data_IF_423547572114
#
_entry.id   IF_423547572114
#
_cell.length_a   1.000
_cell.length_b   1.000
_cell.length_c   1.000
_cell.angle_alpha   90.00
_cell.angle_beta   90.00
_cell.angle_gamma   90.00
#
_symmetry.space_group_name_H-M   'P 1'
#
loop_
_entity.id
_entity.type
_entity.pdbx_description
1 polymer ?
#
# COMPACT_ATOMS: atom_id res chain seq x y z
N UNK A 1 9.10 49.29 -75.87
CA UNK A 1 7.65 49.04 -76.02
C UNK A 1 7.34 47.69 -74.95
N UNK A 2 6.42 47.25 -74.30
CA UNK A 2 5.37 47.97 -73.08
C UNK A 2 5.27 47.19 -72.58
N UNK A 3 4.69 46.90 -71.46
CA UNK A 3 4.01 46.32 -70.62
C UNK A 3 3.54 44.54 -70.57
N UNK A 4 3.27 43.98 -69.96
CA UNK A 4 2.34 43.94 -68.14
C UNK A 4 2.71 43.17 -67.09
N UNK A 5 2.51 43.78 -65.49
CA UNK A 5 2.71 43.08 -64.71
C UNK A 5 1.02 42.13 -65.05
N UNK A 6 1.32 41.30 -63.84
CA UNK A 6 0.13 40.49 -63.22
C UNK A 6 1.20 40.26 -61.73
N UNK A 7 0.29 40.59 -60.63
CA UNK A 7 0.86 39.95 -59.54
C UNK A 7 -0.35 39.22 -58.60
N UNK A 8 0.07 38.13 -58.15
CA UNK A 8 -0.12 37.38 -57.57
C UNK A 8 0.39 37.53 -56.15
N UNK A 9 -0.68 38.06 -55.13
CA UNK A 9 -0.34 37.92 -53.69
C UNK A 9 -1.12 36.47 -53.47
N UNK A 10 -0.41 35.81 -52.26
CA UNK A 10 -0.19 34.47 -52.21
C UNK A 10 0.58 35.07 -50.65
N UNK A 11 -0.82 34.99 -49.64
CA UNK A 11 -0.69 35.06 -48.24
C UNK A 11 -0.52 33.85 -47.49
N UNK A 12 1.20 34.34 -47.36
CA UNK A 12 1.57 32.64 -46.86
C UNK A 12 1.74 32.96 -45.28
N UNK A 13 0.67 32.90 -44.31
CA UNK A 13 0.43 32.76 -42.84
C UNK A 13 1.81 32.01 -42.33
N UNK A 14 2.57 32.48 -41.71
CA UNK A 14 3.49 32.62 -41.09
C UNK A 14 3.34 31.84 -39.59
N UNK A 15 2.86 30.66 -39.57
CA UNK A 15 2.52 29.65 -38.46
C UNK A 15 4.09 29.70 -37.95
N UNK A 16 3.92 30.88 -36.65
CA UNK A 16 4.67 30.81 -35.79
C UNK A 16 4.85 29.28 -34.86
N UNK A 17 5.15 28.23 -35.63
CA UNK A 17 4.96 27.13 -35.16
C UNK A 17 5.96 27.36 -33.14
N UNK A 18 5.63 27.94 -32.18
CA UNK A 18 6.42 27.44 -31.11
C UNK A 18 6.75 26.45 -30.68
N UNK A 19 7.84 25.85 -31.13
CA UNK A 19 8.54 24.03 -30.70
C UNK A 19 8.99 24.76 -29.05
N UNK A 20 7.70 24.84 -28.31
CA UNK A 20 7.66 24.37 -27.08
C UNK A 20 9.21 23.26 -26.95
N UNK A 21 10.37 23.78 -26.60
CA UNK A 21 11.32 22.80 -25.94
C UNK A 21 10.92 22.20 -24.61
N UNK A 22 10.13 21.34 -24.84
CA UNK A 22 10.14 20.58 -23.87
C UNK A 22 11.25 20.36 -23.04
N UNK A 23 11.58 21.11 -22.33
CA UNK A 23 12.76 20.72 -21.31
C UNK A 23 12.58 19.11 -21.03
N UNK A 24 13.32 18.51 -21.73
CA UNK A 24 13.75 16.89 -20.67
C UNK A 24 14.48 17.47 -19.89
N UNK A 25 13.46 17.86 -18.82
CA UNK A 25 14.86 17.65 -17.54
C UNK A 25 15.23 16.41 -17.33
N UNK A 26 16.24 15.95 -17.63
CA UNK A 26 16.67 15.11 -17.22
C UNK A 26 16.84 14.74 -15.95
N UNK A 27 15.48 14.39 -15.36
CA UNK A 27 15.33 14.03 -14.23
C UNK A 27 16.96 13.36 -13.47
N UNK A 28 17.58 13.70 -12.71
CA UNK A 28 18.16 12.86 -12.04
C UNK A 28 17.40 12.09 -11.12
N UNK A 29 15.95 11.61 -11.16
CA UNK A 29 15.35 11.24 -10.27
C UNK A 29 15.33 9.33 -10.35
N UNK A 30 15.57 8.37 -9.36
CA UNK A 30 16.16 7.56 -9.09
C UNK A 30 14.61 6.90 -9.89
N UNK A 31 15.03 5.31 -10.10
CA UNK A 31 14.53 4.29 -10.73
C UNK A 31 15.01 3.13 -10.17
N UNK A 32 13.20 2.36 -9.91
CA UNK A 32 13.25 0.61 -9.75
C UNK A 32 14.08 -0.06 -10.42
N UNK A 33 14.63 -0.95 -10.64
CA UNK A 33 15.19 -1.98 -11.30
C UNK A 33 13.99 -3.47 -11.31
N UNK A 34 14.76 -4.23 -11.81
CA UNK A 34 14.79 -5.75 -11.77
C UNK A 34 15.71 -6.62 -11.37
N UNK A 35 15.31 -7.47 -10.49
CA UNK A 35 14.48 -8.34 -10.30
C UNK A 35 13.72 -7.95 -8.85
N UNK A 36 12.96 -7.70 -8.39
CA UNK A 36 12.68 -7.46 -6.63
C UNK A 36 12.52 -9.20 -6.02
N UNK A 37 13.65 -9.27 -5.14
CA UNK A 37 13.48 -10.52 -4.08
C UNK A 37 12.57 -10.23 -3.19
N UNK A 38 11.70 -11.66 -2.87
CA UNK A 38 10.93 -11.74 -1.25
C UNK A 38 11.06 -12.94 -1.61
N UNK A 39 12.13 -13.13 0.02
CA UNK A 39 12.52 -13.78 0.87
C UNK A 39 11.42 -14.64 1.28
N UNK A 40 10.41 -15.52 0.63
CA UNK A 40 9.62 -16.34 1.27
C UNK A 40 9.07 -17.54 0.42
N UNK A 41 8.31 -17.98 0.83
CA UNK A 41 6.78 -19.33 0.03
C UNK A 41 5.52 -18.33 -0.14
N UNK A 42 5.54 -17.09 -0.33
CA UNK A 42 4.56 -16.43 -0.88
C UNK A 42 5.08 -16.56 -2.64
N UNK A 43 3.51 -16.72 -3.39
CA UNK A 43 3.59 -16.03 -4.88
C UNK A 43 3.32 -14.53 -4.71
N UNK A 44 4.22 -14.30 -6.00
CA UNK A 44 3.65 -12.77 -6.09
C UNK A 44 3.89 -12.87 -7.67
N UNK A 45 3.55 -11.20 -7.92
CA UNK A 45 3.47 -10.83 -8.85
C UNK A 45 4.18 -9.17 -9.18
N UNK A 46 5.09 -9.23 -10.14
CA UNK A 46 5.89 -7.54 -10.17
C UNK A 46 5.44 -7.18 -11.14
N UNK A 47 4.92 -5.76 -11.21
CA UNK A 47 4.74 -5.04 -12.63
C UNK A 47 5.92 -3.82 -12.41
N UNK A 48 6.96 -3.19 -13.45
CA UNK A 48 7.83 -2.18 -13.18
C UNK A 48 7.48 -1.29 -14.64
N UNK A 49 6.98 -0.17 -14.29
CA UNK A 49 6.03 0.79 -15.30
C UNK A 49 7.76 0.98 -16.64
N UNK A 50 7.72 1.37 -17.95
CA UNK A 50 8.37 1.97 -19.10
C UNK A 50 9.67 2.51 -18.11
N UNK A 51 9.17 3.40 -17.55
CA UNK A 51 9.95 4.55 -16.75
C UNK A 51 11.01 4.32 -15.83
N UNK A 52 10.59 3.05 -15.08
CA UNK A 52 10.98 2.89 -13.74
C UNK A 52 10.67 3.49 -12.59
N UNK A 53 9.45 4.38 -12.42
CA UNK A 53 9.05 5.23 -11.63
C UNK A 53 8.20 4.65 -10.06
N UNK A 54 7.57 3.65 -11.30
CA UNK A 54 6.39 2.74 -10.43
C UNK A 54 6.40 1.76 -10.67
N UNK A 55 6.43 0.67 -9.32
CA UNK A 55 6.68 -0.15 -9.57
C UNK A 55 5.36 -1.34 -8.47
N UNK A 56 4.39 -1.76 -9.22
CA UNK A 56 3.51 -3.07 -8.53
C UNK A 56 3.48 -4.75 -8.24
N UNK A 57 3.63 -4.54 -6.77
CA UNK A 57 3.74 -6.26 -6.43
C UNK A 57 1.96 -6.52 -5.88
N UNK A 58 1.79 -7.54 -6.41
CA UNK A 58 0.73 -8.50 -6.20
C UNK A 58 0.88 -9.53 -5.37
N UNK A 59 0.45 -10.18 -4.31
CA UNK A 59 0.78 -11.19 -3.64
C UNK A 59 -0.77 -12.05 -3.84
N UNK A 60 -0.16 -13.59 -3.70
CA UNK A 60 -0.79 -14.89 -3.79
C UNK A 60 -1.47 -15.12 -2.40
N UNK A 61 -1.04 -14.71 -1.44
CA UNK A 61 -0.93 -14.91 0.09
C UNK A 61 0.01 -14.53 1.35
N UNK A 62 -0.19 -13.40 1.58
CA UNK A 62 0.15 -12.83 2.80
C UNK A 62 -1.20 -12.44 3.55
N UNK A 63 -1.32 -13.56 4.19
CA UNK A 63 -2.00 -13.65 4.85
C UNK A 63 -1.94 -14.11 6.09
N UNK A 64 -2.40 -13.54 7.81
CA UNK A 64 -2.17 -14.10 8.91
C UNK A 64 -3.67 -14.37 9.39
N UNK A 65 -4.25 -15.24 10.11
CA UNK A 65 -5.32 -15.82 10.34
C UNK A 65 -4.91 -16.36 11.81
N UNK A 66 -5.88 -16.13 12.33
CA UNK A 66 -6.21 -16.22 14.12
C UNK A 66 -7.46 -16.90 14.91
N UNK A 67 -7.42 -17.90 14.55
CA UNK A 67 -8.53 -18.67 14.81
C UNK A 67 -9.29 -18.44 16.22
N UNK A 68 -10.61 -18.17 16.21
CA UNK A 68 -11.66 -17.86 17.23
C UNK A 68 -11.60 -19.56 18.35
N UNK A 69 -11.52 -18.84 19.00
CA UNK A 69 -11.86 -20.12 20.61
C UNK A 69 -12.71 -21.14 20.12
N UNK A 70 -12.80 -22.49 19.78
CA UNK A 70 -13.63 -23.49 20.27
C UNK A 70 -13.30 -24.00 21.29
N UNK A 71 -14.81 -23.75 22.62
CA UNK A 71 -14.98 -24.51 23.74
C UNK A 71 -15.00 -25.91 23.74
N UNK A 72 -13.97 -26.77 23.61
CA UNK A 72 -14.20 -28.00 23.48
C UNK A 72 -14.60 -28.61 24.49
N UNK A 73 -15.34 -29.46 24.99
CA UNK A 73 -15.47 -30.00 26.23
C UNK A 73 -14.73 -30.54 27.40
N UNK A 74 -13.13 -30.79 26.50
CA UNK A 74 -12.09 -31.06 27.25
C UNK A 74 -10.99 -30.04 27.62
N UNK A 75 -11.79 -28.79 27.55
CA UNK A 75 -11.51 -27.04 28.00
C UNK A 75 -11.01 -26.14 26.58
N UNK A 76 -10.55 -25.37 26.75
CA UNK A 76 -9.74 -24.45 25.61
C UNK A 76 -8.55 -24.75 26.21
N UNK A 77 -8.49 -25.27 24.64
CA UNK A 77 -7.45 -25.57 24.40
C UNK A 77 -6.40 -24.53 23.85
N UNK A 78 -4.65 -24.10 24.30
CA UNK A 78 -4.27 -23.46 24.43
C UNK A 78 -3.89 -22.78 22.93
N UNK A 79 -4.95 -21.70 22.63
CA UNK A 79 -5.18 -20.73 21.34
C UNK A 79 -4.38 -19.54 21.80
N UNK A 80 -3.20 -19.58 20.68
CA UNK A 80 -1.97 -17.85 20.51
C UNK A 80 -3.00 -16.97 20.65
N UNK A 81 -3.01 -16.14 22.00
CA UNK A 81 -3.70 -14.58 21.82
C UNK A 81 -3.49 -13.93 20.85
N UNK A 82 -1.75 -13.97 20.16
CA UNK A 82 -1.49 -12.78 19.21
C UNK A 82 -0.71 -13.78 18.16
N UNK A 83 -1.00 -13.49 17.06
CA UNK A 83 -0.89 -14.19 15.08
C UNK A 83 0.31 -12.99 14.74
N UNK A 84 1.23 -13.62 14.27
CA UNK A 84 2.30 -11.77 13.75
C UNK A 84 2.73 -12.93 12.33
N UNK A 85 2.82 -11.91 11.41
CA UNK A 85 3.56 -12.37 10.03
C UNK A 85 4.30 -11.67 9.80
N UNK A 86 5.55 -11.49 9.43
CA UNK A 86 6.07 -10.73 8.90
C UNK A 86 7.10 -11.07 7.36
N UNK A 87 6.98 -9.90 6.60
CA UNK A 87 7.13 -10.14 5.29
C UNK A 87 8.10 -8.90 4.41
N UNK A 88 9.22 -9.40 4.14
CA UNK A 88 10.14 -7.79 3.71
C UNK A 88 10.25 -7.88 2.22
N UNK A 89 10.05 -6.57 1.55
CA UNK A 89 9.94 -6.81 0.19
C UNK A 89 11.86 -6.09 -0.45
N UNK A 90 12.42 -6.47 -0.79
CA UNK A 90 13.76 -6.46 -1.28
C UNK A 90 13.51 -5.58 -2.67
N UNK A 91 13.53 -4.50 -2.94
CA UNK A 91 13.58 -3.25 -3.96
C UNK A 91 14.90 -2.24 -4.71
N UNK A 92 15.32 -3.18 -5.77
CA UNK A 92 16.61 -2.72 -6.31
C UNK A 92 15.90 -1.29 -6.70
N UNK A 93 16.58 -0.18 -6.42
CA UNK A 93 16.72 0.99 -6.48
C UNK A 93 18.32 1.68 -7.35
N UNK A 94 17.89 2.46 -8.40
CA UNK A 94 19.09 2.89 -9.14
C UNK A 94 18.80 4.93 -8.69
N UNK A 95 19.79 5.81 -8.18
CA UNK A 95 19.73 7.03 -7.73
C UNK A 95 20.94 7.55 -7.72
N UNK A 96 20.95 8.63 -8.56
CA UNK A 96 22.12 9.54 -8.45
C UNK A 96 22.15 10.46 -7.13
N UNK A 97 20.77 10.68 -6.85
CA UNK A 97 20.65 11.55 -5.50
C UNK A 97 21.10 10.72 -4.39
N UNK A 98 21.30 12.28 -3.20
CA UNK A 98 21.36 11.88 -1.72
C UNK A 98 20.48 10.82 -1.20
N UNK A 99 19.15 11.32 -1.33
CA UNK A 99 17.65 10.91 -1.21
C UNK A 99 16.79 10.51 -2.12
N UNK A 100 15.79 9.58 -2.23
CA UNK A 100 14.79 8.95 -3.15
C UNK A 100 13.95 9.15 -1.98
N UNK A 101 13.00 9.89 -3.17
CA UNK A 101 11.77 9.96 -2.15
C UNK A 101 10.60 9.06 -2.69
N UNK A 102 9.98 8.43 -1.83
CA UNK A 102 9.25 6.89 -2.23
C UNK A 102 7.84 6.92 -1.79
N UNK A 103 6.79 6.76 -2.50
CA UNK A 103 5.57 6.74 -2.04
C UNK A 103 5.05 5.25 -2.19
N UNK A 104 4.20 4.62 -0.94
CA UNK A 104 4.22 3.27 -1.14
C UNK A 104 2.33 3.48 -0.93
N UNK A 105 1.65 3.30 -1.81
CA UNK A 105 0.13 2.46 -1.57
C UNK A 105 0.22 0.73 -1.20
N UNK A 106 -0.13 0.53 0.25
CA UNK A 106 -0.62 -0.64 0.43
C UNK A 106 -2.34 -1.01 0.30
N UNK A 107 -2.75 -2.30 -0.19
CA UNK A 107 -4.14 -2.58 -0.06
C UNK A 107 -4.42 -4.06 0.26
N UNK A 108 -4.85 -4.26 1.18
CA UNK A 108 -6.05 -5.77 1.66
C UNK A 108 -7.35 -5.70 2.20
N UNK A 109 -7.35 -6.83 2.83
CA UNK A 109 -8.56 -6.96 3.05
C UNK A 109 -8.47 -7.44 4.77
N UNK A 110 -9.35 -6.91 6.10
CA UNK A 110 -9.27 -7.47 7.23
C UNK A 110 -10.77 -7.70 7.33
N UNK A 111 -10.92 -8.83 8.01
CA UNK A 111 -12.15 -9.66 8.39
C UNK A 111 -11.64 -9.74 10.40
N UNK A 112 -12.24 -9.26 11.15
CA UNK A 112 -11.94 -9.60 12.87
C UNK A 112 -13.55 -9.80 13.27
N UNK A 113 -13.64 -10.82 13.96
CA UNK A 113 -14.66 -11.31 14.73
C UNK A 113 -14.93 -9.97 16.18
N UNK A 114 -15.74 -9.82 17.59
CA UNK A 114 -15.49 -9.28 18.13
C UNK A 114 -14.35 -9.55 19.17
N UNK A 115 -13.86 -8.30 19.54
CA UNK A 115 -12.76 -8.36 20.70
C UNK A 115 -11.44 -8.79 20.08
N UNK A 116 -11.57 -9.12 18.20
CA UNK A 116 -10.27 -8.98 17.81
C UNK A 116 -9.52 -7.97 17.08
N UNK A 117 -8.13 -7.74 17.16
CA UNK A 117 -8.20 -6.85 17.16
C UNK A 117 -6.75 -6.31 15.54
N UNK A 118 -6.61 -5.63 14.79
CA UNK A 118 -5.84 -5.89 13.12
C UNK A 118 -5.01 -4.73 13.69
N UNK A 119 -3.97 -4.85 13.42
CA UNK A 119 -2.95 -3.96 12.84
C UNK A 119 -2.03 -4.38 11.50
N UNK A 120 -1.44 -3.58 10.67
CA UNK A 120 -0.55 -3.41 9.76
C UNK A 120 0.90 -2.21 10.20
N UNK A 121 1.72 -3.11 10.50
CA UNK A 121 2.93 -2.04 10.68
C UNK A 121 3.71 -2.45 9.16
N UNK A 122 4.23 -1.25 8.82
CA UNK A 122 5.10 -1.16 7.45
C UNK A 122 6.52 -0.33 8.21
N UNK A 123 7.38 -0.95 7.81
CA UNK A 123 8.95 -0.41 8.26
C UNK A 123 9.81 -0.30 7.08
N UNK A 124 9.56 1.17 6.56
CA UNK A 124 10.55 1.15 5.40
C UNK A 124 11.58 2.33 5.38
N UNK A 125 12.66 2.32 5.20
CA UNK A 125 13.71 3.10 5.44
C UNK A 125 14.22 3.37 6.83
N UNK A 126 14.20 4.77 7.03
CA UNK A 126 13.94 5.42 8.46
C UNK A 126 12.62 5.41 9.27
N UNK A 127 11.70 5.33 8.16
CA UNK A 127 10.19 5.30 8.53
C UNK A 127 9.26 4.25 9.09
N UNK A 128 8.39 3.89 10.07
CA UNK A 128 7.49 3.30 10.94
C UNK A 128 6.28 3.66 10.38
N UNK A 129 5.11 3.17 9.82
CA UNK A 129 4.26 3.56 10.10
C UNK A 129 3.15 2.64 10.18
N UNK A 130 2.22 2.72 10.93
CA UNK A 130 1.44 2.33 12.02
C UNK A 130 -0.15 1.84 11.64
N UNK A 131 -0.78 1.29 10.85
CA UNK A 131 -2.53 1.11 10.72
C UNK A 131 -3.14 0.32 11.23
N UNK A 132 -4.25 1.23 11.88
CA UNK A 132 -5.36 0.54 12.88
C UNK A 132 -6.40 -0.13 12.04
N UNK A 133 -6.59 -1.24 11.91
CA UNK A 133 -7.26 -2.29 10.47
C UNK A 133 -9.01 -1.95 11.26
N UNK A 134 -8.98 -1.97 12.59
CA UNK A 134 -10.31 -2.58 13.10
C UNK A 134 -11.05 -0.91 13.86
N UNK A 135 -12.10 -0.93 13.17
CA UNK A 135 -12.91 -0.18 13.72
C UNK A 135 -12.79 0.19 15.18
N UNK A 136 -12.86 0.86 15.75
CA UNK A 136 -13.04 1.74 17.31
C UNK A 136 -14.32 1.58 16.77
N UNK A 137 -15.07 0.73 17.80
CA UNK A 137 -16.79 1.41 17.79
C UNK A 137 -16.41 2.43 19.13
N UNK A 138 -16.24 3.57 18.35
CA UNK A 138 -16.92 4.72 19.35
C UNK A 138 -18.12 4.59 19.86
N UNK A 139 -17.97 4.18 21.03
CA UNK A 139 -19.45 4.22 21.62
C UNK A 139 -20.40 5.70 21.01
N UNK A 140 -21.09 5.56 20.23
CA UNK A 140 -22.36 6.39 19.83
C UNK A 140 -22.71 6.29 21.62
N UNK A 141 -22.50 7.58 22.05
CA UNK A 141 -23.18 7.39 23.31
C UNK A 141 -25.26 8.02 22.52
N UNK A 142 -26.14 7.37 22.48
CA UNK A 142 -27.43 7.94 21.99
C UNK A 142 -28.09 8.64 23.32
N UNK A 143 -28.02 9.76 23.71
CA UNK A 143 -28.85 10.44 24.51
C UNK A 143 -30.14 10.62 23.61
N UNK A 144 -31.37 9.89 24.13
CA UNK A 144 -32.63 9.26 23.36
C UNK A 144 -32.67 8.73 23.69
N UNK A 145 -34.19 7.95 24.32
CA UNK A 145 -35.01 7.32 24.83
C UNK A 145 -35.93 6.35 23.69
N UNK A 146 -35.09 5.88 22.32
CA UNK A 146 -35.84 5.36 21.28
C UNK A 146 -35.63 3.90 21.32
N UNK A 147 -36.35 3.12 21.68
CA UNK A 147 -36.72 1.64 21.55
C UNK A 147 -36.24 1.39 20.76
N UNK A 148 -35.39 0.11 20.82
CA UNK A 148 -34.98 -1.11 20.44
C UNK A 148 -35.06 -1.28 18.97
N UNK A 149 -34.87 -1.56 17.90
CA UNK A 149 -34.68 -2.40 17.11
C UNK A 149 -33.49 -3.76 16.90
N UNK A 150 -34.05 -4.49 16.98
CA UNK A 150 -32.99 -5.81 16.96
C UNK A 150 -32.70 -5.49 15.49
N UNK A 151 -31.57 -5.22 14.92
CA UNK A 151 -30.55 -5.16 13.78
C UNK A 151 -30.13 -6.46 14.61
N UNK A 152 -30.06 -7.48 13.94
CA UNK A 152 -29.33 -8.66 13.80
C UNK A 152 -27.99 -8.21 13.23
N UNK A 153 -26.82 -7.56 14.08
CA UNK A 153 -25.61 -7.60 14.13
C UNK A 153 -25.04 -8.56 13.27
N UNK A 154 -24.66 -8.91 12.33
CA UNK A 154 -23.35 -9.74 11.79
C UNK A 154 -22.07 -9.30 12.70
N UNK A 155 -21.68 -9.78 13.62
CA UNK A 155 -20.33 -9.10 14.55
C UNK A 155 -19.29 -9.21 14.42
N UNK A 156 -18.76 -9.76 12.72
CA UNK A 156 -18.03 -9.71 12.06
C UNK A 156 -17.53 -8.40 11.16
N UNK A 157 -16.37 -7.25 11.26
CA UNK A 157 -16.56 -6.64 10.62
C UNK A 157 -15.47 -6.98 9.76
N UNK A 158 -15.62 -6.89 8.11
CA UNK A 158 -14.89 -7.20 6.97
C UNK A 158 -14.61 -5.63 6.05
N UNK A 159 -13.82 -5.05 6.10
CA UNK A 159 -13.00 -4.02 5.76
C UNK A 159 -12.20 -4.20 4.76
N UNK A 160 -12.19 -3.77 3.65
CA UNK A 160 -11.08 -3.56 2.60
C UNK A 160 -10.46 -1.71 2.57
N UNK A 161 -8.86 -2.22 2.93
CA UNK A 161 -8.53 -1.38 3.39
C UNK A 161 -7.13 -0.77 2.43
N UNK A 162 -7.11 0.44 2.17
CA UNK A 162 -6.45 1.03 1.73
C UNK A 162 -5.60 2.30 2.09
N UNK A 163 -4.54 2.26 2.39
CA UNK A 163 -3.34 3.04 2.98
C UNK A 163 -2.41 3.59 2.34
N UNK A 164 -1.30 4.55 2.71
CA UNK A 164 -0.48 5.29 1.63
C UNK A 164 0.36 6.09 2.83
N UNK A 165 1.54 5.61 2.46
CA UNK A 165 2.71 5.93 2.90
C UNK A 165 3.80 6.06 2.54
N UNK A 166 4.82 8.11 3.15
CA UNK A 166 5.92 8.07 2.08
C UNK A 166 6.90 7.75 3.03
N UNK A 167 8.18 7.69 2.56
CA UNK A 167 9.40 7.68 3.27
C UNK A 167 10.46 7.79 2.22
N UNK A 168 11.90 8.55 2.87
CA UNK A 168 12.90 8.44 2.41
C UNK A 168 14.20 7.52 2.36
N UNK A 169 14.79 7.27 1.49
CA UNK A 169 15.74 6.15 0.79
C UNK A 169 17.40 7.22 0.91
N UNK A 170 18.38 6.98 1.95
CA UNK A 170 19.50 7.05 1.32
C UNK A 170 19.85 6.24 0.56
N UNK A 171 20.14 6.33 -0.63
CA UNK A 171 20.97 5.62 -1.42
C UNK A 171 22.69 5.86 -1.50
N UNK A 172 22.82 5.77 0.26
CA UNK A 172 24.54 5.74 -0.07
C UNK A 172 25.65 4.52 -0.54
N UNK A 173 24.65 3.27 -0.48
CA UNK A 173 25.56 1.95 -0.65
C UNK A 173 25.59 1.90 -2.38
N UNK A 174 26.83 1.07 -2.78
CA UNK A 174 27.42 1.17 -4.63
C UNK A 174 25.79 0.34 -5.09
N UNK A 175 25.17 -0.24 -4.38
CA UNK A 175 23.55 -1.05 -4.45
C UNK A 175 22.67 -0.78 -3.35
N UNK A 176 22.29 0.16 -3.34
CA UNK A 176 20.94 0.89 -2.33
C UNK A 176 19.81 -0.24 -2.80
N UNK A 177 19.44 -1.23 -1.52
CA UNK A 177 18.51 -1.93 -1.55
C UNK A 177 17.25 -1.20 -0.53
N UNK A 178 16.30 -1.19 -1.16
CA UNK A 178 15.40 -0.60 -0.53
C UNK A 178 14.35 -1.83 0.54
N UNK A 179 14.40 -1.73 1.66
CA UNK A 179 13.86 -2.73 2.44
C UNK A 179 12.35 -1.95 2.48
N UNK A 180 11.42 -2.59 2.83
CA UNK A 180 10.00 -2.41 3.55
C UNK A 180 9.60 -3.59 3.82
N UNK A 181 9.46 -3.72 4.98
CA UNK A 181 9.12 -4.95 5.71
C UNK A 181 7.44 -4.67 6.63
N UNK A 182 7.12 -5.71 6.23
CA UNK A 182 5.33 -5.72 7.21
C UNK A 182 5.03 -6.59 7.81
N UNK A 183 4.41 -6.32 9.04
CA UNK A 183 3.90 -7.00 10.50
C UNK A 183 2.91 -6.60 10.23
N UNK A 184 2.14 -8.16 9.91
CA UNK A 184 1.09 -8.08 9.78
C UNK A 184 0.27 -9.02 11.64
N UNK A 185 -0.59 -7.96 11.85
CA UNK A 185 -0.82 -8.45 13.55
C UNK A 185 -2.16 -8.61 13.35
N UNK A 186 -2.58 -9.25 14.19
CA UNK A 186 -3.95 -10.05 14.62
C UNK A 186 -3.54 -10.41 16.16
N UNK A 187 -4.26 -9.50 17.05
CA UNK A 187 -4.67 -9.90 18.39
C UNK A 187 -5.93 -10.44 18.54
N UNK A 188 -5.96 -11.14 20.12
CA UNK A 188 -7.41 -10.95 20.73
C UNK A 188 -7.28 -10.69 21.76
N UNK A 189 -8.71 -9.69 22.23
CA UNK A 189 -8.78 -9.41 23.59
C UNK A 189 -9.37 -11.00 24.61
N UNK A 190 -7.81 -10.85 25.27
CA UNK A 190 -8.14 -12.33 26.45
C UNK A 190 -8.71 -11.92 27.51
N UNK A 191 -9.58 -10.74 27.68
CA UNK A 191 -9.97 -10.32 28.79
C UNK A 191 -11.89 -10.71 28.71
N UNK A 192 -12.08 -11.13 27.25
CA UNK A 192 -13.37 -11.51 26.66
C UNK A 192 -13.44 -13.21 26.28
N UNK A 193 -14.03 -13.64 27.43
CA UNK A 193 -14.26 -14.99 27.46
C UNK A 193 -14.56 -15.86 25.53
N UNK A 194 -15.46 -15.19 24.90
CA UNK A 194 -15.84 -15.52 23.33
C UNK A 194 -15.78 -14.38 22.41
N UNK A 195 -13.75 -13.75 23.04
CA UNK A 195 -13.00 -13.53 21.79
C UNK A 195 -13.03 -13.85 20.52
N UNK A 196 -13.45 -13.35 19.68
CA UNK A 196 -13.23 -14.31 18.55
C UNK A 196 -12.18 -14.47 17.40
N UNK A 197 -11.92 -14.70 16.38
CA UNK A 197 -10.74 -14.57 15.95
C UNK A 197 -10.43 -13.06 14.95
N UNK A 198 -9.57 -13.74 13.84
CA UNK A 198 -9.86 -12.75 12.75
C UNK A 198 -9.00 -13.45 11.86
N UNK A 199 -8.66 -12.69 10.26
CA UNK A 199 -8.17 -12.56 9.22
C UNK A 199 -7.53 -11.51 8.34
N UNK A 200 -6.58 -11.39 8.13
CA UNK A 200 -5.99 -10.05 7.36
C UNK A 200 -4.75 -10.85 6.21
N UNK A 201 -5.01 -10.08 5.53
CA UNK A 201 -4.44 -10.17 4.05
C UNK A 201 -3.94 -8.82 3.76
N UNK A 202 -3.02 -8.95 2.77
CA UNK A 202 -2.13 -7.98 2.14
C UNK A 202 -2.16 -8.45 0.19
N UNK A 203 -2.46 -7.87 -0.09
CA UNK A 203 -2.78 -8.26 -1.78
C UNK A 203 -2.04 -7.67 -2.38
N UNK A 204 -2.07 -6.01 -2.52
CA UNK A 204 -0.53 -5.33 -3.00
C UNK A 204 0.06 -4.20 -2.49
N UNK A 205 1.13 -4.28 -2.78
CA UNK A 205 1.60 -2.97 -2.56
C UNK A 205 2.10 -2.35 -4.03
N UNK A 206 1.63 -1.13 -4.17
CA UNK A 206 2.28 -0.34 -5.06
C UNK A 206 3.25 1.10 -4.71
N UNK A 207 4.67 1.20 -5.76
CA UNK A 207 5.79 2.06 -4.54
C UNK A 207 5.40 3.02 -5.92
N UNK A 208 5.56 4.09 -6.00
CA UNK A 208 6.20 5.31 -6.81
C UNK A 208 7.17 6.45 -6.27
N UNK A 209 8.23 6.31 -7.18
CA UNK A 209 9.41 7.71 -7.02
C UNK A 209 8.80 8.94 -7.22
N UNK A 210 8.76 9.68 -5.95
CA UNK A 210 8.44 11.50 -5.90
C UNK A 210 9.05 12.09 -6.83
N UNK A 211 8.75 12.94 -7.39
CA UNK A 211 10.46 13.97 -8.02
C UNK A 211 10.02 14.83 -6.41
#
# INVERSE_FOLDING_TARGET
>A
MSKRFVLCAGLLMVGLFTLALRAEEVGSGGTFGKPVTIPTNVGYAVNVSDDGKAMGVIFDNVVVDLSATTTSQRGTQNQTSIQTKLFTLLLPCKSDDKTLSVTADVRGFVSTDQGARARLIVCAGDATHVVKLTATKEEVVFKGSCKEKLVEESDGEDIDFQDRFRFKLAPKAEKPVCQVTLVLVLERDTDEADSGGGLLAVDSLDFSIGD
#
